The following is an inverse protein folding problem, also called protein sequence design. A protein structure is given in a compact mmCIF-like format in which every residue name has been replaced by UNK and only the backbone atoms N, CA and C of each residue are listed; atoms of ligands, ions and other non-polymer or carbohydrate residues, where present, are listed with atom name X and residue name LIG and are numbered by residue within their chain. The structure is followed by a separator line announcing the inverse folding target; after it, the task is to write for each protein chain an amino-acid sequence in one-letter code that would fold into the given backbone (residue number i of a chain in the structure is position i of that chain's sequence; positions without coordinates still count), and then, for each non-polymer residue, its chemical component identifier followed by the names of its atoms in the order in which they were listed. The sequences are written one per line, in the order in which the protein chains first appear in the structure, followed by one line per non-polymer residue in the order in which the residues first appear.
data_IF_499318895456
#
_entry.id   IF_499318895456
#
_cell.length_a   1.000
_cell.length_b   1.000
_cell.length_c   1.000
_cell.angle_alpha   90.00
_cell.angle_beta   90.00
_cell.angle_gamma   90.00
#
_symmetry.space_group_name_H-M   'P 1'
#
loop_
_entity.id
_entity.type
_entity.pdbx_description
1 polymer ?
#
# COMPACT_ATOMS: atom_id res chain seq x y z
N UNK A 1 13.13 14.21 -48.07
CA UNK A 1 12.41 14.89 -47.33
C UNK A 1 11.05 14.53 -46.95
N UNK A 2 10.72 14.37 -45.69
CA UNK A 2 11.09 15.00 -44.49
C UNK A 2 11.36 13.78 -43.60
N UNK A 3 12.71 13.71 -43.32
CA UNK A 3 13.06 12.89 -41.64
C UNK A 3 12.47 14.08 -40.51
N UNK A 4 11.84 12.80 -39.59
CA UNK A 4 11.27 13.52 -38.20
C UNK A 4 11.19 12.88 -37.24
N UNK A 5 12.56 12.23 -36.81
CA UNK A 5 12.75 10.93 -35.92
C UNK A 5 12.57 12.66 -34.35
N UNK A 6 11.22 11.72 -33.50
CA UNK A 6 11.41 12.71 -32.01
C UNK A 6 11.69 11.63 -31.08
N UNK A 7 12.89 11.58 -30.38
CA UNK A 7 13.36 11.52 -29.31
C UNK A 7 12.88 11.37 -28.24
N UNK A 8 12.72 10.88 -26.80
CA UNK A 8 12.67 11.03 -25.45
C UNK A 8 11.87 11.55 -25.08
N UNK A 9 10.90 11.11 -23.97
CA UNK A 9 11.31 11.46 -22.64
C UNK A 9 10.50 9.98 -21.99
N UNK A 10 11.23 9.18 -21.32
CA UNK A 10 10.90 8.11 -20.41
C UNK A 10 9.95 8.68 -19.21
N UNK A 11 8.21 8.20 -19.64
CA UNK A 11 7.29 8.55 -18.23
C UNK A 11 7.27 7.11 -17.56
N UNK A 12 7.71 6.61 -17.12
CA UNK A 12 8.00 5.93 -16.32
C UNK A 12 7.59 6.11 -15.09
N UNK A 13 6.46 6.80 -14.55
CA UNK A 13 5.73 7.58 -13.61
C UNK A 13 5.24 6.26 -12.83
N UNK A 14 6.01 5.62 -11.96
CA UNK A 14 5.81 5.12 -11.00
C UNK A 14 4.39 5.69 -9.98
N UNK A 15 3.28 5.91 -10.48
CA UNK A 15 1.91 6.79 -9.79
C UNK A 15 1.88 6.09 -8.76
N UNK A 16 2.71 5.73 -7.46
CA UNK A 16 3.02 4.88 -6.63
C UNK A 16 2.22 6.18 -4.81
N UNK A 17 0.83 6.60 -5.34
CA UNK A 17 0.31 6.93 -4.50
C UNK A 17 -1.05 6.16 -3.96
N UNK A 18 -1.26 5.01 -4.06
CA UNK A 18 -2.75 4.33 -4.55
C UNK A 18 -2.99 4.26 -2.54
N UNK A 19 -2.77 4.95 -2.14
CA UNK A 19 -3.34 5.31 -0.83
C UNK A 19 -4.42 6.13 -0.59
N UNK A 20 -5.85 5.72 -0.16
CA UNK A 20 -6.71 6.78 -0.16
C UNK A 20 -7.31 6.72 1.21
N UNK A 21 -7.59 7.94 1.83
CA UNK A 21 -7.69 8.16 3.11
C UNK A 21 -9.14 7.61 3.32
N UNK A 22 -9.27 6.81 4.04
CA UNK A 22 -10.42 6.23 4.38
C UNK A 22 -10.85 6.28 5.83
N UNK A 23 -12.36 6.44 6.25
CA UNK A 23 -12.20 6.52 7.79
C UNK A 23 -12.17 5.31 8.33
N UNK A 24 -11.37 4.84 9.02
CA UNK A 24 -11.15 3.70 10.14
C UNK A 24 -12.04 2.99 10.80
N UNK A 25 -13.49 3.20 11.00
CA UNK A 25 -14.76 2.66 11.02
C UNK A 25 -15.17 1.83 9.76
N UNK A 26 -14.65 1.97 8.97
CA UNK A 26 -14.79 1.30 7.65
C UNK A 26 -13.99 0.04 7.11
N UNK A 27 -12.78 0.27 7.81
CA UNK A 27 -11.79 -0.78 7.41
C UNK A 27 -12.36 -2.35 8.01
N UNK A 28 -12.53 -3.08 7.47
CA UNK A 28 -12.61 -4.66 7.98
C UNK A 28 -11.27 -5.72 8.21
N UNK A 29 -11.83 -6.57 8.33
CA UNK A 29 -10.49 -7.58 8.53
C UNK A 29 -10.26 -7.89 7.35
N UNK A 30 -8.67 -8.79 6.74
CA UNK A 30 -7.59 -8.81 5.77
C UNK A 30 -7.80 -7.49 4.62
N UNK A 31 -8.30 -6.25 5.34
CA UNK A 31 -7.72 -4.96 4.84
C UNK A 31 -6.53 -4.53 4.82
N UNK A 32 -6.02 -3.86 4.08
CA UNK A 32 -4.91 -3.82 4.03
C UNK A 32 -4.26 -1.93 4.21
N UNK A 33 -3.85 -2.05 5.60
CA UNK A 33 -3.32 -0.52 5.71
C UNK A 33 -2.04 0.09 5.96
N UNK A 34 -1.95 0.95 5.69
CA UNK A 34 -0.42 1.43 5.86
C UNK A 34 -0.34 2.23 7.46
N UNK A 35 0.46 1.52 8.83
CA UNK A 35 1.42 1.89 9.67
C UNK A 35 2.88 2.16 9.53
N UNK A 36 2.59 3.32 9.95
CA UNK A 36 4.59 4.21 10.06
C UNK A 36 5.03 3.80 8.66
N UNK A 37 4.31 4.24 7.50
CA UNK A 37 5.00 3.78 6.18
C UNK A 37 4.97 2.66 5.77
N UNK A 38 4.58 1.44 6.13
CA UNK A 38 4.63 -0.03 6.26
C UNK A 38 3.25 -0.38 5.82
N UNK A 39 3.10 -1.09 4.54
CA UNK A 39 2.07 -1.66 4.28
C UNK A 39 1.33 -3.00 5.14
N UNK A 40 0.82 -3.16 5.94
CA UNK A 40 0.44 -4.03 7.08
C UNK A 40 -1.09 -4.50 6.56
N UNK A 41 -1.23 -6.47 6.98
CA UNK A 41 -2.56 -6.50 6.60
C UNK A 41 -3.15 -6.71 7.76
N UNK A 42 -4.35 -6.26 7.85
CA UNK A 42 -4.91 -5.91 8.96
C UNK A 42 -5.79 -7.51 9.33
N UNK A 43 -5.30 -8.28 10.29
CA UNK A 43 -5.91 -9.69 10.97
C UNK A 43 -7.04 -9.53 11.61
N UNK A 44 -6.83 -8.41 12.55
CA UNK A 44 -8.25 -8.18 13.76
C UNK A 44 -8.83 -6.90 13.77
N UNK A 45 -9.75 -6.35 14.01
CA UNK A 45 -10.36 -5.02 13.88
C UNK A 45 -11.43 -5.17 15.22
N UNK A 46 -10.98 -4.40 15.95
CA UNK A 46 -11.78 -4.15 17.42
C UNK A 46 -11.82 -3.05 17.42
N UNK A 47 -13.22 -2.67 17.38
CA UNK A 47 -14.01 -1.26 17.84
C UNK A 47 -14.74 -1.34 19.09
N UNK A 48 -13.93 -0.27 19.58
CA UNK A 48 -14.30 0.13 21.18
C UNK A 48 -14.99 1.47 21.02
N UNK A 49 -16.42 1.61 21.73
CA UNK A 49 -17.00 2.97 22.06
C UNK A 49 -16.65 3.16 23.80
N UNK A 50 -16.14 4.37 23.89
CA UNK A 50 -15.68 5.09 25.04
C UNK A 50 -16.87 5.72 26.13
N UNK A 51 -17.77 4.93 26.16
CA UNK A 51 -18.69 6.02 26.85
C UNK A 51 -20.26 6.41 26.45
N UNK A 52 -20.59 7.08 26.93
CA UNK A 52 -22.30 7.26 26.42
C UNK A 52 -22.01 8.14 25.32
N UNK A 53 -21.02 8.99 24.93
CA UNK A 53 -21.24 10.18 24.00
C UNK A 53 -19.53 10.33 23.72
N UNK A 54 -18.95 9.45 24.01
CA UNK A 54 -17.43 8.89 23.12
C UNK A 54 -17.57 8.81 21.97
N UNK A 55 -16.28 9.20 21.19
CA UNK A 55 -16.10 8.69 19.66
C UNK A 55 -15.46 7.55 20.11
N UNK A 56 -15.97 6.45 18.86
CA UNK A 56 -15.27 5.04 18.73
C UNK A 56 -14.12 4.80 18.29
N UNK A 57 -13.38 4.26 19.13
CA UNK A 57 -11.75 4.14 18.82
C UNK A 57 -11.62 2.48 18.06
N UNK A 58 -11.06 2.79 16.90
CA UNK A 58 -10.99 1.68 16.47
C UNK A 58 -9.40 0.72 17.30
N UNK A 59 -9.37 -0.26 17.46
CA UNK A 59 -7.79 -1.00 17.88
C UNK A 59 -7.50 -2.26 16.27
N UNK A 60 -7.04 -1.94 15.90
CA UNK A 60 -5.91 -2.71 14.59
C UNK A 60 -4.85 -3.29 15.15
N UNK A 61 -5.22 -4.65 14.61
CA UNK A 61 -4.08 -5.77 14.51
C UNK A 61 -3.42 -6.04 13.38
N UNK A 62 -2.63 -5.03 12.84
CA UNK A 62 -2.23 -6.16 11.37
C UNK A 62 -0.77 -6.48 11.49
N UNK A 63 -0.47 -7.55 10.59
CA UNK A 63 0.88 -8.18 10.19
C UNK A 63 1.48 -7.47 9.07
N UNK A 64 2.90 -6.57 9.26
CA UNK A 64 3.46 -6.68 8.25
C UNK A 64 3.75 -7.48 6.92
N UNK A 65 3.78 -7.21 5.92
CA UNK A 65 3.81 -8.35 4.90
C UNK A 65 4.98 -8.67 4.65
N UNK A 66 6.03 -7.63 4.71
CA UNK A 66 7.27 -7.69 4.54
C UNK A 66 8.43 -8.62 5.75
N UNK A 67 7.74 -8.27 6.90
CA UNK A 67 8.78 -8.64 7.92
C UNK A 67 7.93 -9.05 9.01
N UNK A 68 6.58 -9.95 8.18
CA UNK A 68 5.61 -10.71 9.43
C UNK A 68 5.75 -10.41 10.55
N UNK A 69 6.35 -9.39 11.28
CA UNK A 69 5.47 -8.59 12.60
C UNK A 69 4.37 -8.03 12.80
N UNK A 70 3.97 -8.15 13.81
CA UNK A 70 2.47 -8.20 14.69
C UNK A 70 2.40 -6.47 14.53
N UNK A 71 2.04 -5.29 14.71
CA UNK A 71 1.76 -4.50 14.68
C UNK A 71 0.65 -3.83 14.88
N UNK A 72 0.44 -2.83 16.12
CA UNK A 72 -0.83 -2.61 16.79
C UNK A 72 -1.06 -1.05 16.43
N UNK A 73 -2.41 -0.91 16.19
CA UNK A 73 -2.47 0.78 16.31
C UNK A 73 -3.83 1.16 16.83
N UNK A 74 -3.80 2.27 17.24
CA UNK A 74 -5.25 2.89 18.23
C UNK A 74 -5.84 3.89 17.19
N UNK A 75 -6.42 4.17 16.51
CA UNK A 75 -6.68 5.06 15.80
C UNK A 75 -8.60 5.50 16.11
N UNK A 76 -8.90 6.99 16.43
CA UNK A 76 -10.32 7.45 16.34
C UNK A 76 -10.72 6.61 15.36
N UNK A 77 -12.54 6.37 15.39
CA UNK A 77 -12.94 5.90 14.09
C UNK A 77 -13.56 7.34 13.16
N UNK A 78 -13.19 8.84 13.80
CA UNK A 78 -13.24 9.83 12.95
C UNK A 78 -12.13 10.48 12.31
N UNK A 79 -11.05 9.77 12.38
CA UNK A 79 -9.66 9.79 11.70
C UNK A 79 -10.00 9.43 10.76
N UNK A 80 -8.98 9.38 9.22
CA UNK A 80 -9.07 9.09 8.13
C UNK A 80 -7.54 8.48 8.56
N UNK A 81 -7.70 7.00 8.40
CA UNK A 81 -6.52 6.39 7.95
C UNK A 81 -5.82 5.89 6.32
N UNK A 82 -5.08 5.94 5.79
CA UNK A 82 -4.26 5.52 4.81
C UNK A 82 -4.45 3.89 4.45
N UNK A 83 -5.52 3.75 3.80
CA UNK A 83 -5.81 2.45 3.15
C UNK A 83 -4.93 2.13 2.03
N UNK A 84 -4.36 0.97 1.97
CA UNK A 84 -3.48 0.37 0.81
C UNK A 84 -4.34 -0.53 0.02
N UNK A 85 -4.63 0.09 -1.26
CA UNK A 85 -5.19 -0.89 -2.66
C UNK A 85 -4.63 -1.69 -2.78
N UNK A 86 -3.07 -1.50 -2.41
CA UNK A 86 -1.68 -2.41 -2.94
C UNK A 86 -1.13 -3.37 -2.64
N UNK A 87 -1.91 -4.77 -3.14
CA UNK A 87 -1.49 -6.10 -3.03
C UNK A 87 -1.38 -6.38 -4.66
N UNK A 88 -2.38 -5.75 -5.09
CA UNK A 88 -2.06 -6.26 -6.95
C UNK A 88 -1.57 -5.95 -7.92
N UNK A 89 -0.40 -4.68 -7.23
CA UNK A 89 0.63 -4.09 -8.14
C UNK A 89 1.79 -3.99 -7.53
N UNK A 90 2.44 -5.22 -6.27
CA UNK A 90 3.52 -5.57 -5.88
C UNK A 90 4.47 -6.72 -6.70
N UNK A 91 3.16 -7.53 -7.26
CA UNK A 91 3.39 -8.74 -8.05
C UNK A 91 4.59 -8.38 -9.38
N UNK A 92 3.36 -7.10 -10.19
CA UNK A 92 4.64 -6.87 -11.61
C UNK A 92 5.72 -5.84 -11.31
N UNK A 93 5.46 -5.39 -10.12
CA UNK A 93 7.15 -4.44 -9.93
C UNK A 93 7.67 -5.49 -9.60
N UNK A 94 7.91 -6.12 -8.72
CA UNK A 94 9.30 -7.15 -7.99
C UNK A 94 9.40 -8.28 -9.61
N UNK A 95 8.31 -8.63 -10.47
CA UNK A 95 8.98 -9.51 -11.45
C UNK A 95 9.42 -8.51 -12.64
N UNK A 96 8.70 -7.13 -12.83
CA UNK A 96 9.89 -6.30 -13.74
C UNK A 96 11.18 -6.09 -13.76
N UNK A 97 11.40 -5.85 -11.96
CA UNK A 97 12.85 -5.80 -11.55
C UNK A 97 13.57 -7.23 -11.32
N UNK A 98 12.53 -8.26 -11.23
CA UNK A 98 13.43 -9.21 -11.61
C UNK A 98 14.03 -10.22 -13.16
N UNK A 99 12.57 -9.31 -13.58
CA UNK A 99 12.94 -9.60 -15.11
C UNK A 99 13.78 -8.51 -15.89
N UNK A 100 13.91 -7.45 -15.60
CA UNK A 100 15.61 -6.23 -15.61
C UNK A 100 16.79 -7.23 -15.18
N UNK A 101 16.45 -7.69 -14.04
CA UNK A 101 17.72 -8.15 -13.67
C UNK A 101 18.56 -9.34 -14.06
N UNK A 102 17.53 -10.20 -14.54
CA UNK A 102 17.97 -11.89 -15.08
C UNK A 102 17.62 -11.62 -16.44
N UNK A 103 17.22 -10.89 -17.44
CA UNK A 103 17.07 -10.24 -19.13
C UNK A 103 17.93 -9.98 -19.15
N UNK A 104 19.17 -9.13 -18.15
CA UNK A 104 20.56 -8.23 -18.04
C UNK A 104 21.65 -8.97 -18.90
N UNK A 105 21.65 -9.78 -19.61
CA UNK A 105 22.46 -10.77 -20.48
C UNK A 105 22.94 -11.23 -21.78
N UNK A 106 21.57 -10.59 -22.65
CA UNK A 106 21.50 -10.35 -24.23
C UNK A 106 21.31 -9.41 -24.42
N UNK A 107 21.69 -8.34 -24.77
CA UNK A 107 21.76 -7.41 -25.61
C UNK A 107 23.39 -7.71 -26.18
N UNK A 108 23.44 -8.25 -27.45
CA UNK A 108 24.42 -8.50 -27.93
C UNK A 108 24.75 -6.92 -29.17
N UNK A 109 26.13 -6.82 -28.93
CA UNK A 109 26.68 -6.25 -30.24
C UNK A 109 25.56 -5.80 -31.33
#
# INVERSE_FOLDING_TARGET
MSDEEHQFESKADAGASKTYPQQAGTIRKNGYIVIKNRPCKVVEVSTSKTGKHGHAKCHFVAIDIFNGKKLEDIVPSSHNCDVSQLFMAFLPIFTIFVLFLLCGCCFPM
#
